data_IF_269322804935
#
_entry.id   IF_269322804935
#
_cell.length_a   1.000
_cell.length_b   1.000
_cell.length_c   1.000
_cell.angle_alpha   90.00
_cell.angle_beta   90.00
_cell.angle_gamma   90.00
#
_symmetry.space_group_name_H-M   'P 1'
#
loop_
_entity.id
_entity.type
_entity.pdbx_description
1 polymer ?
#
# COMPACT_ATOMS: atom_id res chain seq x y z
N UNK A 1 -55.76 -7.68 34.36
CA UNK A 1 -55.12 -8.45 33.72
C UNK A 1 -54.91 -7.90 32.21
N UNK A 2 -55.67 -7.17 31.38
CA UNK A 2 -55.86 -6.95 29.81
C UNK A 2 -54.38 -5.85 29.84
N UNK A 3 -54.21 -5.32 30.79
CA UNK A 3 -52.91 -3.99 30.96
C UNK A 3 -51.44 -4.91 30.68
N UNK A 4 -51.39 -5.77 31.52
CA UNK A 4 -50.34 -6.69 31.88
C UNK A 4 -49.78 -7.33 29.96
N UNK A 5 -51.26 -7.75 30.04
CA UNK A 5 -50.77 -8.20 29.15
C UNK A 5 -50.47 -7.64 27.59
N UNK A 6 -51.08 -6.83 27.22
CA UNK A 6 -50.63 -5.33 26.47
C UNK A 6 -49.23 -4.76 26.55
N UNK A 7 -48.84 -5.03 27.99
CA UNK A 7 -47.24 -4.59 28.26
C UNK A 7 -46.27 -5.45 27.79
N UNK A 8 -46.51 -6.48 27.72
CA UNK A 8 -46.02 -7.75 27.58
C UNK A 8 -45.95 -8.03 26.01
N UNK A 9 -46.30 -7.31 25.21
CA UNK A 9 -47.11 -7.83 23.51
C UNK A 9 -45.98 -6.31 22.98
N UNK A 10 -46.37 -5.59 23.50
CA UNK A 10 -45.49 -4.13 23.05
C UNK A 10 -44.06 -4.21 23.14
N UNK A 11 -43.66 -5.03 24.19
CA UNK A 11 -41.99 -5.40 25.02
C UNK A 11 -41.78 -6.64 23.98
N UNK A 12 -42.39 -7.56 23.60
CA UNK A 12 -42.02 -8.50 23.05
C UNK A 12 -42.13 -8.31 21.10
N UNK A 13 -43.11 -7.48 20.65
CA UNK A 13 -42.89 -6.34 19.45
C UNK A 13 -41.48 -5.29 19.67
N UNK A 14 -41.01 -4.59 20.56
CA UNK A 14 -40.23 -4.28 20.55
C UNK A 14 -39.09 -4.79 20.48
N UNK A 15 -38.74 -5.79 21.62
CA UNK A 15 -37.57 -6.61 21.42
C UNK A 15 -37.48 -7.29 19.77
N UNK A 16 -38.16 -7.65 19.52
CA UNK A 16 -38.26 -8.09 17.93
C UNK A 16 -37.99 -7.06 16.49
N UNK A 17 -38.53 -5.86 16.91
CA UNK A 17 -38.16 -4.76 15.86
C UNK A 17 -36.84 -4.13 16.01
N UNK A 18 -36.35 -4.40 17.36
CA UNK A 18 -34.58 -3.62 17.91
C UNK A 18 -33.90 -5.26 17.14
N UNK A 19 -33.52 -6.27 17.00
CA UNK A 19 -33.33 -7.14 16.99
C UNK A 19 -33.12 -7.61 15.39
N UNK A 20 -34.20 -7.14 14.86
CA UNK A 20 -34.57 -7.11 13.12
C UNK A 20 -33.62 -6.03 12.81
N UNK A 21 -34.12 -4.72 13.10
CA UNK A 21 -32.70 -3.71 12.81
C UNK A 21 -31.53 -4.09 13.15
N UNK A 22 -31.08 -4.67 14.31
CA UNK A 22 -30.04 -5.09 14.70
C UNK A 22 -29.56 -6.16 13.72
N UNK A 23 -30.47 -7.09 13.07
CA UNK A 23 -29.59 -7.94 12.30
C UNK A 23 -29.54 -7.45 10.65
N UNK A 24 -30.74 -6.38 10.24
CA UNK A 24 -30.30 -5.58 8.92
C UNK A 24 -29.05 -4.56 9.28
N UNK A 25 -29.09 -4.03 10.24
CA UNK A 25 -27.04 -2.99 10.11
C UNK A 25 -26.15 -4.29 10.31
N UNK A 26 -26.52 -4.97 11.04
CA UNK A 26 -25.35 -6.12 10.96
C UNK A 26 -25.00 -7.17 9.41
N UNK A 27 -26.35 -7.58 8.80
CA UNK A 27 -26.00 -8.01 7.81
C UNK A 27 -24.85 -6.89 6.47
N UNK A 28 -24.78 -5.56 7.24
CA UNK A 28 -23.81 -4.77 6.34
C UNK A 28 -22.67 -5.05 6.31
N UNK A 29 -22.31 -5.51 7.62
CA UNK A 29 -20.85 -5.82 7.68
C UNK A 29 -20.53 -7.34 8.66
N UNK A 30 -21.35 -8.38 8.22
CA UNK A 30 -21.07 -9.59 8.27
C UNK A 30 -21.01 -10.32 7.11
N UNK A 31 -20.67 -10.19 6.04
CA UNK A 31 -19.74 -10.83 5.14
C UNK A 31 -18.97 -11.68 5.65
N UNK A 32 -19.28 -12.72 5.33
CA UNK A 32 -18.15 -14.07 5.65
C UNK A 32 -16.84 -13.59 5.30
N UNK A 33 -15.76 -14.45 5.97
CA UNK A 33 -14.44 -13.91 6.03
C UNK A 33 -14.52 -15.18 4.47
N UNK A 34 -14.43 -14.26 3.10
CA UNK A 34 -13.81 -14.63 2.13
C UNK A 34 -12.71 -14.62 2.29
N UNK A 35 -11.58 -15.54 1.94
CA UNK A 35 -10.34 -15.35 2.06
C UNK A 35 -10.20 -14.04 0.85
N UNK A 36 -9.71 -13.04 1.53
CA UNK A 36 -9.72 -11.86 0.59
C UNK A 36 -9.30 -12.25 -0.98
N UNK A 37 -9.92 -12.56 -1.74
CA UNK A 37 -9.38 -12.59 -3.21
C UNK A 37 -8.24 -11.55 -3.26
N UNK A 38 -7.11 -11.99 -4.23
CA UNK A 38 -6.16 -11.21 -4.26
C UNK A 38 -6.65 -10.44 -5.22
N UNK A 39 -7.24 -8.70 -4.93
CA UNK A 39 -7.24 -8.13 -6.33
C UNK A 39 -6.33 -8.26 -7.16
N UNK A 40 -7.06 -9.23 -8.31
CA UNK A 40 -6.09 -9.05 -9.51
C UNK A 40 -5.07 -7.76 -10.12
N UNK A 41 -3.41 -7.93 -9.96
CA UNK A 41 -3.15 -6.96 -10.07
C UNK A 41 -3.72 -6.47 -11.00
N UNK A 42 -4.21 -5.02 -10.92
CA UNK A 42 -4.46 -3.90 -11.91
C UNK A 42 -3.21 -3.35 -12.32
N UNK A 43 -2.27 -3.13 -12.23
CA UNK A 43 -1.15 -2.98 -12.91
C UNK A 43 -0.02 -3.69 -13.17
N UNK A 44 0.45 -4.21 -14.19
CA UNK A 44 1.77 -4.45 -14.30
C UNK A 44 2.85 -4.70 -13.55
N UNK A 45 3.59 -6.22 -13.25
CA UNK A 45 4.44 -5.93 -12.05
C UNK A 45 5.42 -5.07 -12.23
N UNK A 46 5.83 -4.55 -11.09
CA UNK A 46 6.66 -3.23 -11.31
C UNK A 46 8.14 -3.82 -11.86
N UNK A 47 8.49 -3.84 -12.78
CA UNK A 47 9.97 -3.88 -13.77
C UNK A 47 10.67 -2.84 -13.08
N UNK A 48 11.67 -3.10 -11.59
CA UNK A 48 12.89 -2.57 -11.59
C UNK A 48 14.37 -3.07 -12.87
N UNK A 49 15.26 -2.25 -13.17
CA UNK A 49 16.58 -2.77 -13.64
C UNK A 49 17.23 -4.00 -12.48
N UNK A 50 18.18 -4.86 -12.70
CA UNK A 50 19.21 -5.33 -12.40
C UNK A 50 19.37 -4.04 -11.25
N UNK A 51 19.87 -4.47 -9.81
CA UNK A 51 20.01 -3.68 -8.56
C UNK A 51 21.29 -3.14 -8.79
N UNK A 52 22.46 -3.19 -9.94
CA UNK A 52 23.35 -2.71 -10.04
C UNK A 52 23.17 -1.58 -11.28
N UNK A 53 21.80 -1.79 -12.18
CA UNK A 53 21.78 -0.50 -13.12
C UNK A 53 20.43 0.24 -12.64
N UNK A 54 19.71 0.08 -11.41
CA UNK A 54 18.90 1.09 -11.05
C UNK A 54 19.01 2.69 -10.55
N UNK A 55 18.77 3.37 -11.37
CA UNK A 55 19.06 4.27 -11.52
C UNK A 55 17.96 5.60 -10.61
N UNK A 56 17.68 6.45 -10.10
CA UNK A 56 17.11 7.44 -9.69
C UNK A 56 15.61 7.91 -10.24
N UNK A 57 15.97 7.66 -11.33
CA UNK A 57 14.69 7.86 -12.45
C UNK A 57 14.11 6.45 -11.95
N UNK A 58 14.56 5.67 -11.92
CA UNK A 58 13.88 4.27 -12.21
C UNK A 58 13.01 3.99 -11.10
N UNK A 59 13.46 4.55 -10.42
CA UNK A 59 12.68 4.91 -8.25
C UNK A 59 11.54 5.71 -8.51
N UNK A 60 11.55 6.68 -9.42
CA UNK A 60 10.57 8.14 -9.56
C UNK A 60 9.01 7.25 -10.18
N UNK A 61 9.73 6.59 -11.16
CA UNK A 61 9.05 5.94 -12.16
C UNK A 61 7.80 4.70 -11.72
N UNK A 62 8.53 3.58 -10.49
CA UNK A 62 7.71 2.56 -9.79
C UNK A 62 6.20 3.70 -9.85
N UNK A 63 5.13 2.72 -10.10
CA UNK A 63 3.60 2.69 -9.35
C UNK A 63 3.17 1.25 -8.93
N UNK A 64 2.75 1.39 -7.71
CA UNK A 64 2.27 0.14 -6.79
C UNK A 64 0.75 0.39 -6.82
N UNK A 65 0.67 -1.13 -6.91
CA UNK A 65 -0.88 -1.68 -6.95
C UNK A 65 -1.62 -1.12 -5.55
N UNK A 66 -2.94 -0.72 -5.10
CA UNK A 66 -3.02 -0.36 -3.77
C UNK A 66 -3.90 -1.58 -3.85
N UNK A 67 -3.57 -2.69 -2.28
CA UNK A 67 -4.12 -3.53 -1.69
C UNK A 67 -5.19 -3.47 -0.72
N UNK A 68 -6.07 -4.51 -0.17
CA UNK A 68 -6.72 -4.38 1.11
C UNK A 68 -6.05 -4.26 2.78
N UNK A 69 -4.57 -5.05 1.93
CA UNK A 69 -3.63 -4.63 3.24
C UNK A 69 -2.17 -4.05 2.55
N UNK A 70 -1.87 -3.63 2.72
CA UNK A 70 -0.50 -2.87 2.82
C UNK A 70 0.38 -2.04 3.57
N UNK A 71 1.65 -1.66 3.22
CA UNK A 71 2.36 -0.39 3.91
C UNK A 71 1.32 0.88 3.72
N UNK A 72 1.41 1.70 4.61
CA UNK A 72 1.03 3.09 4.17
C UNK A 72 1.83 3.62 3.14
N UNK A 73 0.71 4.83 2.44
CA UNK A 73 1.45 4.88 0.91
C UNK A 73 2.43 6.38 1.48
N UNK A 74 1.70 6.94 1.99
CA UNK A 74 2.78 8.05 2.88
C UNK A 74 4.15 7.57 3.09
N UNK A 75 4.13 6.76 3.74
CA UNK A 75 5.54 6.46 4.37
C UNK A 75 6.10 5.45 3.32
N UNK A 76 5.54 4.87 2.29
CA UNK A 76 6.02 4.08 1.41
C UNK A 76 6.99 5.42 0.25
N UNK A 77 6.16 6.41 0.22
CA UNK A 77 6.65 7.52 -0.90
C UNK A 77 7.63 8.29 -0.19
N UNK A 78 7.81 8.33 1.19
CA UNK A 78 8.58 9.27 1.99
C UNK A 78 10.22 8.30 1.76
N UNK A 79 10.17 6.87 2.05
CA UNK A 79 11.29 6.03 1.70
C UNK A 79 11.56 6.64 0.23
N UNK A 80 10.70 6.74 -0.56
CA UNK A 80 10.81 6.24 -2.02
C UNK A 80 12.57 7.55 -2.72
N UNK A 81 11.41 8.30 -1.98
CA UNK A 81 11.96 10.02 -2.15
C UNK A 81 13.44 9.81 -2.17
N UNK A 82 13.51 9.26 -0.32
CA UNK A 82 14.77 9.16 0.34
C UNK A 82 16.08 8.60 -0.19
N UNK A 83 15.11 7.54 -0.88
CA UNK A 83 15.96 6.23 -1.39
C UNK A 83 16.85 7.07 -3.42
N UNK A 84 15.89 7.75 -4.05
CA UNK A 84 16.07 8.61 -5.18
C UNK A 84 16.91 9.47 -5.09
N UNK A 85 16.92 9.75 -3.77
CA UNK A 85 17.96 11.21 -3.45
C UNK A 85 19.42 10.25 -3.28
N UNK A 86 19.31 8.98 -2.65
CA UNK A 86 20.61 8.44 -2.08
C UNK A 86 21.34 7.31 -3.26
N UNK A 87 20.39 7.42 -4.27
CA UNK A 87 21.01 6.44 -5.93
C UNK A 87 21.47 7.71 -6.31
N UNK A 88 20.84 8.77 -6.86
CA UNK A 88 21.23 9.91 -7.49
C UNK A 88 22.94 10.34 -6.90
N UNK A 89 23.15 10.79 -5.44
CA UNK A 89 24.12 10.99 -4.74
C UNK A 89 25.19 9.69 -5.15
N UNK A 90 24.80 8.61 -5.03
CA UNK A 90 25.85 7.36 -4.92
C UNK A 90 26.50 7.63 -7.03
N UNK A 91 25.32 7.93 -7.60
CA UNK A 91 25.55 7.49 -8.97
C UNK A 91 26.14 8.80 -9.39
N UNK A 92 26.46 10.36 -8.85
CA UNK A 92 27.10 10.76 -8.96
C UNK A 92 28.77 10.89 -8.34
N UNK A 93 28.48 10.38 -7.08
CA UNK A 93 30.32 9.93 -6.98
C UNK A 93 30.94 8.68 -7.60
N UNK A 94 30.39 8.20 -7.97
CA UNK A 94 30.69 7.07 -9.22
C UNK A 94 31.07 7.92 -10.53
N UNK A 95 30.19 8.65 -10.77
CA UNK A 95 30.61 9.12 -11.95
C UNK A 95 32.17 10.21 -11.99
N UNK A 96 32.32 10.99 -10.70
CA UNK A 96 33.29 11.71 -10.42
C UNK A 96 34.38 10.65 -10.10
N UNK A 97 34.78 9.35 -9.72
CA UNK A 97 35.48 8.64 -9.20
C UNK A 97 35.70 8.15 -10.89
N UNK A 98 35.29 7.94 -11.49
CA UNK A 98 35.42 7.26 -12.89
C UNK A 98 36.28 8.35 -14.02
N UNK A 99 35.95 9.61 -13.71
CA UNK A 99 36.72 10.75 -14.24
C UNK A 99 37.95 10.78 -13.84
N UNK A 100 37.91 10.80 -12.65
CA UNK A 100 39.34 10.69 -12.07
C UNK A 100 40.35 9.62 -12.39
N UNK A 101 39.74 8.46 -12.33
CA UNK A 101 40.78 7.06 -12.94
C UNK A 101 40.74 7.00 -14.22
N UNK A 102 39.72 7.92 -15.00
CA UNK A 102 40.30 8.14 -16.62
C UNK A 102 41.49 8.96 -16.78
N UNK A 103 41.14 10.37 -16.32
CA UNK A 103 42.15 11.17 -16.32
C UNK A 103 43.82 10.89 -15.72
N UNK A 104 43.96 10.37 -14.84
CA UNK A 104 44.86 9.76 -14.05
C UNK A 104 45.52 8.45 -15.63
N UNK A 105 44.63 7.71 -15.89
CA UNK A 105 45.10 6.50 -17.14
C UNK A 105 45.62 7.38 -18.49
N UNK A 106 44.97 8.63 -18.40
CA UNK A 106 45.62 9.38 -19.57
C UNK A 106 46.93 10.05 -19.80
N UNK A 107 47.48 10.32 -18.01
CA UNK A 107 48.40 11.18 -17.78
C UNK A 107 50.06 9.90 -17.72
N UNK A 108 49.45 8.75 -17.31
CA UNK A 108 50.26 8.28 -17.39
C UNK A 108 50.70 7.06 -18.89
N UNK A 109 50.25 7.10 -19.56
CA UNK A 109 50.11 6.53 -21.30
C UNK A 109 51.21 7.41 -21.96
N UNK A 110 51.30 8.83 -21.54
CA UNK A 110 52.17 9.85 -21.68
C UNK A 110 54.16 9.81 -21.51
#
# INVERSE_FOLDING_TARGET
>A
MGDAILLIEILVLGVLVIGFLAMIMTRGDRGMIEPLAEPLPSLPPVVLPEAHEIAAQDISDIRFAVGLRGYRTDQVDQVLERLTVAVQDRDQQISELQQMVNHQQHQSTE
#
